data_IF_146742170853
#
_entry.id   IF_146742170853
#
_cell.length_a   1.000
_cell.length_b   1.000
_cell.length_c   1.000
_cell.angle_alpha   90.00
_cell.angle_beta   90.00
_cell.angle_gamma   90.00
#
_symmetry.space_group_name_H-M   'P 1'
#
loop_
_entity.id
_entity.type
_entity.pdbx_description
1 polymer ?
#
# COMPACT_ATOMS: atom_id res chain seq x y z
N UNK A 1 -50.73 -48.10 -7.22
CA UNK A 1 -49.37 -47.77 -7.61
C UNK A 1 -48.93 -46.48 -7.82
N UNK A 2 -49.34 -45.94 -9.68
CA UNK A 2 -49.57 -44.48 -9.70
C UNK A 2 -49.80 -43.53 -8.77
N UNK A 3 -50.50 -43.60 -8.02
CA UNK A 3 -50.99 -42.36 -6.55
C UNK A 3 -49.67 -42.46 -5.57
N UNK A 4 -49.16 -43.50 -5.53
CA UNK A 4 -48.07 -43.84 -4.40
C UNK A 4 -46.71 -42.92 -5.13
N UNK A 5 -46.52 -43.27 -6.34
CA UNK A 5 -45.42 -42.72 -7.32
C UNK A 5 -45.66 -41.10 -7.31
N UNK A 6 -46.94 -40.52 -7.18
CA UNK A 6 -46.83 -38.84 -7.57
C UNK A 6 -46.35 -38.74 -6.25
N UNK A 7 -46.96 -39.21 -4.96
CA UNK A 7 -46.84 -38.67 -3.80
C UNK A 7 -45.15 -38.55 -3.48
N UNK A 8 -44.19 -39.75 -3.80
CA UNK A 8 -43.05 -40.16 -3.80
C UNK A 8 -42.09 -38.91 -4.83
N UNK A 9 -42.42 -38.81 -5.57
CA UNK A 9 -41.82 -37.87 -6.58
C UNK A 9 -42.25 -36.32 -6.14
N UNK A 10 -43.18 -35.91 -5.43
CA UNK A 10 -43.63 -34.36 -5.27
C UNK A 10 -43.18 -33.84 -4.44
N UNK A 11 -42.59 -35.06 -3.01
CA UNK A 11 -42.55 -34.38 -1.87
C UNK A 11 -40.72 -35.01 -2.03
N UNK A 12 -40.09 -35.62 -2.96
CA UNK A 12 -38.51 -35.26 -3.04
C UNK A 12 -38.18 -34.16 -3.56
N UNK A 13 -39.18 -33.91 -4.76
CA UNK A 13 -38.81 -32.55 -5.77
C UNK A 13 -39.05 -31.17 -4.49
N UNK A 14 -39.70 -30.99 -3.17
CA UNK A 14 -39.94 -30.24 -2.16
C UNK A 14 -38.72 -30.30 -1.56
N UNK A 15 -37.69 -31.55 -0.92
CA UNK A 15 -36.96 -31.72 -0.60
C UNK A 15 -35.48 -31.34 -1.49
N UNK A 16 -35.48 -31.48 -2.48
CA UNK A 16 -34.64 -30.84 -3.23
C UNK A 16 -34.54 -29.07 -3.81
N UNK A 17 -36.04 -28.56 -3.93
CA UNK A 17 -35.91 -27.04 -3.61
C UNK A 17 -36.00 -26.30 -2.42
N UNK A 18 -35.73 -27.42 -1.10
CA UNK A 18 -35.72 -26.35 -0.11
C UNK A 18 -33.75 -26.98 0.23
N UNK A 19 -33.54 -27.86 -0.23
CA UNK A 19 -31.85 -28.21 -0.26
C UNK A 19 -31.15 -26.78 -1.43
N UNK A 20 -31.63 -26.50 -2.08
CA UNK A 20 -31.01 -25.64 -3.43
C UNK A 20 -31.56 -24.25 -2.78
N UNK A 21 -32.69 -24.15 -2.02
CA UNK A 21 -32.95 -22.79 -1.15
C UNK A 21 -31.90 -22.68 -0.20
N UNK A 22 -31.79 -23.85 0.54
CA UNK A 22 -30.85 -23.65 1.51
C UNK A 22 -29.02 -23.31 1.02
N UNK A 23 -28.88 -23.75 -0.20
CA UNK A 23 -27.91 -23.29 -0.88
C UNK A 23 -27.08 -22.75 -1.14
N UNK A 24 -28.39 -21.96 -1.61
CA UNK A 24 -28.20 -20.41 -2.62
C UNK A 24 -28.43 -19.37 -1.61
N UNK A 25 -28.70 -19.74 0.15
CA UNK A 25 -28.54 -18.91 1.41
C UNK A 25 -27.62 -18.63 1.82
N UNK A 26 -26.56 -20.01 1.74
CA UNK A 26 -25.21 -20.53 2.45
C UNK A 26 -23.68 -20.34 1.39
N UNK A 27 -24.40 -19.32 0.09
CA UNK A 27 -23.23 -18.80 -0.54
C UNK A 27 -22.19 -17.57 -0.14
N UNK A 28 -21.26 -17.95 0.72
CA UNK A 28 -20.79 -16.73 1.21
C UNK A 28 -19.71 -16.24 0.12
N UNK A 29 -19.76 -14.80 0.16
CA UNK A 29 -19.73 -13.79 -0.18
C UNK A 29 -18.11 -13.54 -0.78
N UNK A 30 -17.47 -13.66 -1.83
CA UNK A 30 -16.27 -13.30 -2.29
C UNK A 30 -15.65 -11.51 -1.47
N UNK A 31 -14.37 -11.44 -1.86
CA UNK A 31 -13.71 -10.27 -1.98
C UNK A 31 -14.36 -9.26 -2.82
N UNK A 32 -14.40 -8.35 -2.04
CA UNK A 32 -15.54 -6.81 -2.71
C UNK A 32 -16.82 -7.46 -3.03
N UNK A 33 -17.06 -8.32 -2.37
CA UNK A 33 -19.06 -8.30 -2.64
C UNK A 33 -19.75 -7.60 -0.99
N UNK A 34 -20.86 -7.31 -0.93
CA UNK A 34 -21.43 -6.59 -0.37
C UNK A 34 -21.71 -7.45 0.83
N UNK A 35 -21.71 -7.38 2.32
CA UNK A 35 -21.59 -7.78 3.21
C UNK A 35 -22.31 -7.06 4.47
N UNK A 36 -23.50 -7.61 5.53
CA UNK A 36 -23.53 -7.12 6.89
C UNK A 36 -23.04 -7.38 7.70
N UNK A 37 -22.55 -8.64 7.90
CA UNK A 37 -21.43 -9.28 9.17
C UNK A 37 -20.19 -9.89 8.31
N UNK A 38 -19.79 -10.45 9.23
CA UNK A 38 -18.00 -11.37 8.61
C UNK A 38 -19.06 -12.83 8.22
N UNK A 39 -19.94 -12.85 8.60
CA UNK A 39 -20.18 -14.64 8.25
C UNK A 39 -21.25 -14.87 7.19
N UNK A 40 -21.22 -13.61 6.13
CA UNK A 40 -22.07 -13.52 5.13
C UNK A 40 -20.57 -13.92 4.16
N UNK A 41 -19.31 -13.67 4.68
CA UNK A 41 -18.21 -13.33 3.58
C UNK A 41 -17.43 -14.91 3.65
N UNK A 42 -16.64 -15.10 2.61
CA UNK A 42 -15.55 -16.28 2.35
C UNK A 42 -15.10 -16.19 3.80
N UNK A 43 -14.10 -18.05 3.81
CA UNK A 43 -13.09 -17.99 4.78
C UNK A 43 -11.86 -17.51 5.10
N UNK A 44 -11.74 -16.63 5.44
CA UNK A 44 -10.65 -15.60 5.50
C UNK A 44 -10.87 -14.51 5.05
N UNK A 45 -12.36 -14.02 4.97
CA UNK A 45 -12.50 -12.53 4.58
C UNK A 45 -13.43 -11.71 5.70
N UNK A 46 -13.30 -10.55 6.59
CA UNK A 46 -13.93 -9.65 7.01
C UNK A 46 -14.75 -8.72 6.54
N UNK A 47 -16.12 -8.23 6.99
CA UNK A 47 -17.11 -7.58 6.33
C UNK A 47 -16.68 -6.36 6.91
N UNK A 48 -16.11 -5.37 6.06
CA UNK A 48 -15.56 -4.12 6.13
C UNK A 48 -16.21 -3.43 5.51
N UNK A 49 -16.77 -2.13 5.86
CA UNK A 49 -17.36 -0.83 5.26
C UNK A 49 -18.65 -1.38 4.48
N UNK A 50 -19.30 -3.17 5.07
CA UNK A 50 -20.01 -3.54 4.18
C UNK A 50 -20.00 -4.02 3.07
N UNK A 51 -18.57 -4.38 3.19
CA UNK A 51 -17.83 -5.61 1.74
C UNK A 51 -17.12 -6.58 2.50
N UNK A 52 -16.76 -7.35 1.73
CA UNK A 52 -15.96 -8.69 2.35
C UNK A 52 -14.26 -8.23 1.46
N UNK A 53 -13.80 -8.47 2.86
CA UNK A 53 -11.84 -7.47 2.84
C UNK A 53 -11.35 -8.83 3.15
N UNK A 54 -9.93 -8.93 2.91
CA UNK A 54 -8.69 -9.70 3.13
C UNK A 54 -7.67 -9.45 3.56
N UNK A 55 -7.84 -8.00 3.82
CA UNK A 55 -6.92 -7.10 4.52
C UNK A 55 -5.95 -7.55 3.26
N UNK A 56 -5.61 -7.47 2.45
CA UNK A 56 -4.22 -7.61 1.39
C UNK A 56 -4.43 -6.30 0.41
N UNK A 57 -3.01 -6.10 -0.27
CA UNK A 57 -3.10 -4.93 -0.87
C UNK A 57 -4.36 -4.40 -1.89
N UNK A 58 -5.28 -3.17 -1.70
CA UNK A 58 -6.15 -2.61 -2.56
C UNK A 58 -7.11 -3.38 -1.54
N UNK A 59 -6.98 -4.30 -0.87
CA UNK A 59 -8.62 -4.88 0.04
C UNK A 59 -8.97 -3.55 1.06
N UNK A 60 -10.81 -3.74 0.99
CA UNK A 60 -11.38 -2.40 1.60
C UNK A 60 -10.57 -2.75 3.03
N UNK A 61 -11.28 -0.79 3.38
CA UNK A 61 -10.24 -1.21 5.09
C UNK A 61 -10.95 0.25 5.80
N UNK A 62 -11.39 0.48 6.94
CA UNK A 62 -11.86 1.65 7.60
C UNK A 62 -10.45 1.89 8.68
N UNK A 63 -9.63 0.71 8.91
CA UNK A 63 -8.40 0.99 9.66
C UNK A 63 -7.68 0.15 9.35
N UNK A 64 -6.16 0.23 9.60
CA UNK A 64 -5.06 -0.34 9.91
C UNK A 64 -5.59 -2.16 10.19
N UNK A 65 -6.35 -2.05 11.24
CA UNK A 65 -6.97 -3.26 11.73
C UNK A 65 -7.39 -4.15 10.90
N UNK A 66 -7.94 -3.71 9.80
CA UNK A 66 -8.42 -4.56 8.61
C UNK A 66 -7.45 -4.96 7.57
N UNK A 67 -6.70 -4.63 7.51
CA UNK A 67 -5.67 -4.72 6.90
C UNK A 67 -4.36 -5.62 7.71
N UNK A 68 -3.73 -6.73 6.33
CA UNK A 68 -2.76 -7.47 7.27
C UNK A 68 -1.35 -7.08 7.78
N UNK A 69 -0.54 -7.50 8.50
CA UNK A 69 0.46 -6.49 9.23
C UNK A 69 1.24 -6.45 8.73
N UNK A 70 1.70 -5.12 8.63
CA UNK A 70 2.59 -4.48 7.98
C UNK A 70 1.89 -3.69 6.53
N UNK A 71 0.88 -3.49 6.56
CA UNK A 71 -0.57 -2.56 5.11
C UNK A 71 -0.64 -1.55 6.22
N UNK A 72 -0.72 -0.46 5.43
CA UNK A 72 -1.68 1.07 6.15
C UNK A 72 -3.29 1.11 5.00
N UNK A 73 -4.27 1.45 6.29
CA UNK A 73 -5.32 1.69 5.21
C UNK A 73 -5.84 3.07 5.25
N UNK A 74 -5.22 3.11 3.57
CA UNK A 74 -4.78 4.74 2.91
C UNK A 74 -6.39 4.75 1.88
N UNK A 75 -7.15 5.82 1.92
CA UNK A 75 -8.40 5.88 0.99
C UNK A 75 -9.45 4.64 0.79
N UNK A 76 -9.20 4.07 2.00
CA UNK A 76 -10.28 3.08 2.81
C UNK A 76 -10.11 1.83 1.54
N UNK A 77 -8.76 1.77 1.50
CA UNK A 77 -7.84 0.11 0.72
C UNK A 77 -6.92 0.39 1.53
N UNK A 78 -6.12 -1.33 1.80
CA UNK A 78 -5.12 -2.01 1.96
C UNK A 78 -4.18 -1.21 1.23
N UNK A 79 -2.96 -0.38 1.51
CA UNK A 79 -1.55 -0.07 1.02
C UNK A 79 -0.76 -0.50 1.72
N UNK A 80 0.21 -1.01 0.81
CA UNK A 80 1.91 -1.03 1.41
C UNK A 80 2.64 0.26 1.41
N UNK A 81 2.47 1.28 1.41
CA UNK A 81 2.47 2.68 1.58
C UNK A 81 1.78 3.64 2.68
N UNK A 82 1.91 4.36 3.49
CA UNK A 82 1.07 5.28 4.76
C UNK A 82 0.34 6.29 4.16
N UNK A 83 0.39 6.60 3.18
CA UNK A 83 -0.13 8.17 2.39
C UNK A 83 -0.44 7.65 0.64
N UNK A 84 -1.43 8.41 0.42
CA UNK A 84 -1.34 8.54 -0.84
C UNK A 84 -0.57 9.60 -1.56
N UNK A 85 0.11 9.05 -2.89
CA UNK A 85 1.01 9.75 -4.32
C UNK A 85 -0.11 10.51 -4.71
N UNK A 86 0.38 11.99 -4.55
CA UNK A 86 -0.25 12.89 -5.90
C UNK A 86 0.57 12.65 -6.79
N UNK A 87 -0.18 11.42 -7.65
CA UNK A 87 0.63 11.11 -9.25
C UNK A 87 0.63 11.95 -9.89
N UNK A 88 -0.51 12.96 -10.28
CA UNK A 88 -0.13 14.18 -11.68
C UNK A 88 0.69 14.97 -10.67
N UNK A 89 0.45 15.69 -9.72
CA UNK A 89 1.29 16.47 -9.09
C UNK A 89 3.05 16.17 -9.19
N UNK A 90 3.33 14.85 -9.29
CA UNK A 90 4.27 14.39 -9.48
C UNK A 90 4.69 14.53 -11.15
N UNK A 91 4.17 13.90 -11.86
CA UNK A 91 4.45 14.06 -13.27
C UNK A 91 4.69 15.47 -13.92
N UNK A 92 3.62 16.24 -13.16
CA UNK A 92 3.78 17.58 -13.73
C UNK A 92 4.80 18.37 -13.08
N UNK A 93 5.95 17.82 -12.17
CA UNK A 93 6.73 18.31 -11.31
C UNK A 93 8.19 17.65 -11.37
N UNK A 94 8.44 15.90 -11.91
CA UNK A 94 9.55 15.24 -12.18
C UNK A 94 9.31 14.54 -13.63
N UNK A 95 10.46 14.47 -13.86
CA UNK A 95 11.04 13.62 -15.07
C UNK A 95 11.11 12.13 -14.66
N UNK A 96 11.90 12.08 -13.24
CA UNK A 96 11.84 11.06 -12.61
C UNK A 96 12.58 11.56 -11.30
N UNK A 97 11.93 10.57 -10.08
CA UNK A 97 12.70 10.73 -9.15
C UNK A 97 13.22 9.35 -8.22
N UNK A 98 13.67 9.15 -7.43
CA UNK A 98 14.08 8.08 -6.92
C UNK A 98 15.60 8.16 -5.53
N UNK A 99 14.83 7.18 -4.89
CA UNK A 99 16.23 6.95 -3.39
C UNK A 99 17.07 6.05 -4.36
N UNK A 100 18.52 6.50 -4.15
CA UNK A 100 19.42 5.65 -4.46
C UNK A 100 20.82 5.44 -2.99
N UNK A 101 21.94 4.57 -3.37
CA UNK A 101 22.87 4.66 -2.38
C UNK A 101 23.86 5.74 -3.36
N UNK A 102 24.71 6.32 -2.02
CA UNK A 102 25.86 6.96 -3.22
C UNK A 102 26.84 6.14 -4.23
N UNK A 103 26.94 4.86 -3.75
CA UNK A 103 27.81 4.10 -4.70
C UNK A 103 26.83 3.63 -6.00
N UNK A 104 25.77 3.51 -6.44
CA UNK A 104 24.87 3.44 -7.19
C UNK A 104 25.35 4.69 -8.57
N UNK A 105 25.42 3.85 -9.38
CA UNK A 105 26.00 4.30 -10.91
C UNK A 105 24.44 4.97 -11.49
N UNK A 106 24.55 5.76 -12.35
CA UNK A 106 22.65 5.87 -13.38
C UNK A 106 22.39 4.62 -13.87
N UNK A 107 21.16 4.14 -13.62
CA UNK A 107 20.79 3.40 -14.33
C UNK A 107 20.13 4.01 -15.51
N UNK A 108 19.91 3.64 -16.81
CA UNK A 108 19.11 4.53 -17.64
C UNK A 108 17.71 3.84 -17.51
N UNK A 109 17.36 3.12 -17.05
CA UNK A 109 15.85 2.89 -15.99
C UNK A 109 15.72 3.75 -15.25
N UNK A 110 14.64 4.63 -15.02
CA UNK A 110 14.34 4.82 -13.55
C UNK A 110 13.78 4.01 -12.72
N UNK A 111 13.99 3.61 -11.73
CA UNK A 111 13.59 2.93 -10.85
C UNK A 111 12.10 2.76 -10.21
N UNK A 112 11.43 1.59 -10.36
CA UNK A 112 9.82 1.79 -10.09
C UNK A 112 9.38 2.27 -8.32
N UNK A 113 8.87 3.83 -8.37
CA UNK A 113 8.17 4.03 -7.78
C UNK A 113 7.97 3.21 -6.56
N UNK A 114 7.85 2.92 -5.20
CA UNK A 114 7.40 2.07 -4.70
C UNK A 114 8.29 1.08 -4.21
N UNK A 115 9.54 0.40 -5.52
CA UNK A 115 10.02 -0.51 -5.07
C UNK A 115 11.05 -0.58 -3.88
N UNK A 116 10.75 -1.77 -3.04
CA UNK A 116 11.81 -1.95 -1.60
C UNK A 116 12.92 -1.59 -1.74
N UNK A 117 13.83 -0.58 -1.58
CA UNK A 117 15.40 -0.94 -1.33
C UNK A 117 15.96 -0.99 -0.23
N UNK A 118 17.24 -1.90 -0.21
CA UNK A 118 17.97 -2.60 0.90
C UNK A 118 19.21 -1.56 0.70
N UNK A 119 19.42 -0.89 2.47
CA UNK A 119 20.15 0.05 2.23
C UNK A 119 21.13 -0.58 4.04
N UNK A 120 22.21 -0.26 3.87
CA UNK A 120 23.11 -0.76 5.07
C UNK A 120 23.18 0.29 5.78
N UNK A 121 23.94 0.24 7.49
CA UNK A 121 24.17 1.41 8.12
C UNK A 121 25.31 2.41 7.58
N UNK A 122 26.23 1.62 7.13
CA UNK A 122 27.37 2.53 5.87
C UNK A 122 26.89 3.39 4.70
N UNK A 123 25.98 2.48 4.45
CA UNK A 123 25.17 3.24 2.87
C UNK A 123 25.03 4.51 3.31
N UNK A 124 25.17 5.38 1.86
CA UNK A 124 24.45 7.11 1.94
C UNK A 124 23.15 6.65 1.69
N UNK A 125 22.50 7.51 1.86
CA UNK A 125 21.16 7.57 1.96
C UNK A 125 20.81 8.86 0.39
N UNK A 126 20.46 8.71 -0.62
CA UNK A 126 20.33 10.11 -1.50
C UNK A 126 19.08 9.64 -2.36
N UNK A 127 18.63 10.86 -2.25
CA UNK A 127 17.79 11.50 -3.29
C UNK A 127 18.37 11.93 -4.96
N UNK A 128 17.64 11.27 -5.69
CA UNK A 128 18.07 11.71 -7.19
C UNK A 128 16.86 11.97 -7.74
N UNK A 129 16.73 13.40 -8.76
CA UNK A 129 15.41 13.44 -9.30
C UNK A 129 15.81 14.82 -10.68
N UNK A 130 14.72 14.76 -11.45
CA UNK A 130 14.90 15.46 -12.31
C UNK A 130 14.19 16.11 -11.98
N UNK A 131 13.83 17.58 -12.58
CA UNK A 131 12.76 18.51 -11.71
C UNK A 131 12.25 18.78 -13.43
N UNK A 132 10.92 18.95 -13.77
CA UNK A 132 10.53 19.27 -15.07
C UNK A 132 10.57 21.31 -14.82
N UNK A 133 10.69 21.56 -13.44
CA UNK A 133 10.76 23.40 -13.60
C UNK A 133 11.03 23.16 -12.00
N UNK A 134 11.29 24.88 -11.64
CA UNK A 134 11.48 25.24 -10.24
C UNK A 134 10.60 24.37 -9.34
N UNK A 135 11.27 23.76 -8.67
CA UNK A 135 10.15 23.61 -7.19
C UNK A 135 10.71 23.78 -5.34
N UNK A 136 10.07 23.69 -4.99
CA UNK A 136 10.32 23.60 -3.80
C UNK A 136 9.96 22.22 -2.96
N UNK A 137 10.96 21.42 -2.57
CA UNK A 137 10.62 20.12 -1.96
C UNK A 137 10.76 20.14 -0.50
N UNK A 138 10.38 19.13 -0.09
CA UNK A 138 10.42 18.79 1.24
C UNK A 138 10.43 17.06 1.79
N UNK A 139 11.26 16.92 2.56
CA UNK A 139 11.44 15.19 2.57
C UNK A 139 11.09 14.82 4.04
N UNK A 140 10.75 13.51 3.97
CA UNK A 140 10.54 12.93 5.62
C UNK A 140 10.83 11.43 5.57
N UNK A 141 11.61 10.91 6.74
CA UNK A 141 11.39 10.25 6.70
C UNK A 141 11.17 9.34 8.27
N UNK A 142 9.74 8.32 8.01
CA UNK A 142 8.80 8.07 8.33
C UNK A 142 9.11 6.84 8.37
N UNK A 143 8.83 5.91 10.05
CA UNK A 143 8.59 4.92 10.69
C UNK A 143 7.21 4.40 10.71
N UNK A 144 7.11 3.45 9.76
CA UNK A 144 5.25 3.03 9.31
C UNK A 144 4.90 2.50 10.52
N UNK A 145 6.15 1.51 11.35
CA UNK A 145 5.33 1.26 12.99
C UNK A 145 5.23 1.68 13.69
N UNK A 146 6.09 2.58 13.90
CA UNK A 146 5.43 3.50 15.36
C UNK A 146 5.50 4.68 15.09
N UNK A 147 4.43 5.15 13.50
CA UNK A 147 3.95 6.15 12.98
C UNK A 147 4.64 7.37 13.10
N UNK A 148 6.10 7.48 13.74
CA UNK A 148 6.95 8.62 13.73
C UNK A 148 7.96 9.19 12.57
N UNK A 149 7.81 10.54 12.61
CA UNK A 149 8.44 11.41 11.57
C UNK A 149 10.04 11.01 12.60
N UNK A 150 11.02 10.69 11.74
CA UNK A 150 12.21 10.74 12.28
C UNK A 150 13.25 11.63 11.91
N UNK A 151 13.16 12.11 10.56
CA UNK A 151 13.82 13.39 9.56
C UNK A 151 12.52 14.21 9.24
N UNK A 152 12.50 15.34 9.17
CA UNK A 152 11.69 16.57 8.70
C UNK A 152 12.52 17.45 7.68
N UNK A 153 12.41 17.60 6.59
CA UNK A 153 13.28 18.76 6.01
C UNK A 153 13.06 19.05 4.66
N UNK A 154 13.31 20.93 4.58
CA UNK A 154 12.45 21.88 3.60
C UNK A 154 14.04 21.83 3.06
N UNK A 155 14.15 21.45 1.51
CA UNK A 155 15.05 22.13 0.75
C UNK A 155 15.05 23.27 0.69
N UNK A 156 16.01 24.32 1.24
CA UNK A 156 15.88 25.46 1.04
C UNK A 156 16.23 26.38 -0.32
N UNK A 157 16.71 25.68 -1.47
CA UNK A 157 16.50 26.26 -2.54
C UNK A 157 15.82 25.58 -3.54
N UNK A 158 15.23 26.66 -4.72
CA UNK A 158 14.04 25.71 -5.45
C UNK A 158 14.83 25.08 -6.20
N UNK A 159 14.38 23.85 -6.83
CA UNK A 159 15.62 22.55 -7.52
C UNK A 159 14.91 22.87 -8.87
N UNK A 160 16.27 23.06 -9.75
CA UNK A 160 16.30 23.29 -11.63
C UNK A 160 17.01 21.84 -11.99
N UNK A 161 16.68 21.74 -12.96
CA UNK A 161 17.38 20.85 -13.96
C UNK A 161 17.89 19.43 -13.06
N UNK A 162 18.50 18.45 -13.57
CA UNK A 162 18.69 17.12 -13.25
C UNK A 162 19.88 17.17 -11.77
N UNK A 163 19.60 16.72 -10.37
CA UNK A 163 20.01 16.77 -9.53
C UNK A 163 20.34 15.41 -8.90
N UNK A 164 21.88 15.21 -8.99
CA UNK A 164 22.23 13.70 -8.36
C UNK A 164 22.62 14.27 -6.78
N UNK A 165 22.01 12.95 -6.15
CA UNK A 165 22.62 13.24 -4.38
C UNK A 165 22.36 14.50 -3.89
N UNK A 166 20.53 14.71 -3.83
CA UNK A 166 20.33 15.68 -2.97
C UNK A 166 19.79 15.01 -1.58
N UNK A 167 20.78 16.04 -0.34
CA UNK A 167 20.70 15.00 0.95
C UNK A 167 21.53 14.11 0.94
N UNK A 168 22.33 13.74 0.06
CA UNK A 168 23.30 12.23 0.21
C UNK A 168 23.81 12.41 1.31
N UNK A 169 23.58 11.81 2.35
CA UNK A 169 24.10 11.49 4.26
C UNK A 169 24.09 10.20 4.41
N UNK A 170 24.41 9.86 5.52
CA UNK A 170 24.69 8.28 6.49
C UNK A 170 23.02 8.72 7.16
N UNK A 171 22.55 7.56 6.91
CA UNK A 171 21.17 6.98 7.86
C UNK A 171 21.17 7.98 9.00
N UNK A 172 19.89 8.58 9.40
CA UNK A 172 19.93 9.53 10.26
C UNK A 172 19.94 8.73 12.00
N UNK A 173 20.23 9.33 13.10
CA UNK A 173 19.80 8.64 14.14
C UNK A 173 18.64 8.36 14.44
N UNK A 174 18.24 7.12 14.65
CA UNK A 174 16.80 6.47 14.80
C UNK A 174 16.32 5.59 13.80
N UNK A 175 17.31 5.54 12.84
CA UNK A 175 17.26 3.96 12.33
C UNK A 175 17.98 2.97 12.88
N UNK A 176 16.81 2.00 12.75
CA UNK A 176 17.27 0.84 13.31
C UNK A 176 17.12 -0.32 12.29
N UNK A 177 18.38 -1.29 12.12
CA UNK A 177 17.95 -2.10 11.20
C UNK A 177 17.38 -3.59 11.33
N UNK A 178 16.72 -4.13 10.31
CA UNK A 178 15.82 -4.98 10.56
C UNK A 178 14.42 -4.12 10.78
N UNK A 179 14.59 -2.95 10.45
CA UNK A 179 13.00 -2.48 10.25
C UNK A 179 12.86 -1.78 8.73
N UNK A 180 11.70 -1.34 8.24
CA UNK A 180 11.07 -0.70 7.18
C UNK A 180 11.31 0.72 7.91
N UNK A 181 10.94 1.70 6.50
CA UNK A 181 10.89 2.84 6.43
C UNK A 181 10.29 3.71 5.14
N UNK A 182 10.26 4.65 5.54
CA UNK A 182 9.37 5.18 3.99
C UNK A 182 9.97 6.82 4.00
N UNK A 183 10.90 6.88 2.80
CA UNK A 183 11.16 8.56 2.53
C UNK A 183 10.18 9.06 1.69
N UNK A 184 9.64 9.96 1.87
CA UNK A 184 8.70 10.22 1.57
C UNK A 184 9.08 12.06 0.74
N UNK A 185 8.62 12.52 -0.04
CA UNK A 185 9.01 13.43 -0.94
C UNK A 185 7.60 14.23 -1.05
N UNK A 186 7.67 16.06 -0.79
CA UNK A 186 6.61 16.51 -0.89
C UNK A 186 6.71 17.83 -1.83
N UNK A 187 6.00 18.07 -2.07
CA UNK A 187 5.79 18.98 -3.13
C UNK A 187 5.06 20.16 -2.78
N UNK A 188 5.40 21.87 -2.16
CA UNK A 188 4.34 22.19 -1.31
C UNK A 188 3.72 21.38 -0.37
N UNK A 189 2.62 20.99 0.09
CA UNK A 189 2.41 20.23 1.10
C UNK A 189 1.46 18.62 0.98
N UNK A 190 1.97 18.76 -0.40
CA UNK A 190 1.11 17.58 -1.05
C UNK A 190 2.31 15.89 -1.08
N UNK A 191 2.42 14.98 -1.06
CA UNK A 191 2.93 13.77 -1.12
C UNK A 191 3.31 13.49 -2.50
N UNK A 192 4.60 13.70 -2.90
CA UNK A 192 4.57 13.42 -4.36
C UNK A 192 5.01 11.60 -5.05
N UNK A 193 5.93 11.44 -3.70
CA UNK A 193 6.44 9.98 -3.84
C UNK A 193 7.02 9.51 -2.44
N UNK A 194 6.85 8.35 -2.06
CA UNK A 194 6.86 7.25 -1.16
C UNK A 194 7.85 6.14 -1.60
N UNK A 195 9.15 6.49 -1.23
CA UNK A 195 9.81 5.13 -1.32
C UNK A 195 10.37 4.17 0.00
N UNK A 196 9.40 3.00 0.29
CA UNK A 196 10.20 2.08 0.87
C UNK A 196 11.47 1.66 0.69
N UNK A 197 11.90 1.71 2.11
CA UNK A 197 13.31 1.19 2.23
C UNK A 197 13.78 0.05 3.85
N UNK A 198 14.58 -0.92 3.74
CA UNK A 198 14.83 -1.40 4.88
C UNK A 198 16.21 -1.45 4.94
N UNK A 199 16.85 -1.69 6.08
CA UNK A 199 17.72 -1.24 6.82
C UNK A 199 18.30 -2.69 7.19
N UNK A 200 19.90 -3.20 7.10
CA UNK A 200 20.38 -4.28 7.23
C UNK A 200 21.79 -3.93 7.72
N UNK A 201 22.09 -4.83 8.99
CA UNK A 201 23.15 -4.84 9.34
C UNK A 201 24.36 -5.60 8.44
N UNK A 202 25.25 -4.99 8.53
CA UNK A 202 26.72 -5.31 7.10
C UNK A 202 27.62 -5.25 7.36
#
# INVERSE_FOLDING_TARGET
>A
MKKFIIGLVSTLFILIFAIFVFYNFTQKKAEGENCKTDQNCQSGLKCVMNVCSSGKPTSPCLSEKDCLEGLFCVKNKCSEVSEEIDGKLFRESFAFLRLAKATEMPTDRPPELQAIRIFSLRDYLCLEGEPLKDIKMAFEIYNPYDKVVIVSKEVPKEQKGGFRFIDCKPLPLGIVPGKKYEYKVYVEDKVVAIFPFEVIEK
#
